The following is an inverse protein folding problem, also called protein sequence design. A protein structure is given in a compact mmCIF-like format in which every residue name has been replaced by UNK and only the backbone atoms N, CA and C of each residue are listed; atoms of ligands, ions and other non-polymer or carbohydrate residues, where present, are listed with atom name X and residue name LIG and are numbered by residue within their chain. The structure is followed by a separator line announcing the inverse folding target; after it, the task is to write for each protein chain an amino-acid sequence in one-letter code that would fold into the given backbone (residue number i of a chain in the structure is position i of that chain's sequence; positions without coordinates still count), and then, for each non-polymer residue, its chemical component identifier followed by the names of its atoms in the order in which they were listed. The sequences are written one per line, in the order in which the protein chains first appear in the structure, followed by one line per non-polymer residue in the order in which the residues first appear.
data_IF_214968942093
#
_entry.id   IF_214968942093
#
_cell.length_a   1.000
_cell.length_b   1.000
_cell.length_c   1.000
_cell.angle_alpha   90.00
_cell.angle_beta   90.00
_cell.angle_gamma   90.00
#
_symmetry.space_group_name_H-M   'P 1'
#
loop_
_entity.id
_entity.type
_entity.pdbx_description
1 polymer ?
#
# COMPACT_ATOMS: atom_id res chain seq x y z
N UNK A 1 -19.26 10.25 13.89
CA UNK A 1 -18.33 9.12 13.76
C UNK A 1 -16.78 9.91 13.95
N UNK A 2 -15.83 9.09 14.49
CA UNK A 2 -14.80 9.86 14.51
C UNK A 2 -13.93 10.50 13.50
N UNK A 3 -13.60 11.01 13.55
CA UNK A 3 -12.93 11.99 12.10
C UNK A 3 -11.49 11.65 12.55
N UNK A 4 -11.27 10.20 11.78
CA UNK A 4 -9.58 9.29 11.99
C UNK A 4 -9.03 10.88 11.30
N UNK A 5 -8.06 11.60 12.50
CA UNK A 5 -6.99 12.49 12.13
C UNK A 5 -5.89 11.76 11.19
N UNK A 6 -5.40 12.61 10.32
CA UNK A 6 -4.39 12.21 9.25
C UNK A 6 -2.96 11.74 10.17
N UNK A 7 -2.11 10.25 9.77
CA UNK A 7 -1.44 9.86 10.83
C UNK A 7 -0.46 10.24 9.70
N UNK A 8 1.68 10.88 10.04
CA UNK A 8 2.11 10.72 9.28
C UNK A 8 2.75 9.45 9.98
N UNK A 9 3.09 8.76 8.17
CA UNK A 9 3.99 7.62 8.48
C UNK A 9 5.05 7.77 7.66
N UNK A 10 6.33 7.01 8.00
CA UNK A 10 7.54 6.86 7.31
C UNK A 10 7.18 6.20 5.98
N UNK A 11 7.70 6.62 4.64
CA UNK A 11 7.56 6.22 3.33
C UNK A 11 8.04 4.45 2.92
N UNK A 12 8.70 4.25 3.85
CA UNK A 12 9.80 2.79 4.29
C UNK A 12 9.08 1.93 4.45
N UNK A 13 8.15 2.51 5.99
CA UNK A 13 7.37 1.80 6.77
C UNK A 13 5.99 1.44 6.36
N UNK A 14 5.79 2.05 5.36
CA UNK A 14 4.40 1.96 4.99
C UNK A 14 4.64 1.10 3.39
N UNK A 15 5.36 1.10 2.62
CA UNK A 15 6.27 0.26 2.05
C UNK A 15 6.19 -0.92 1.95
N UNK A 16 6.82 -1.47 3.19
CA UNK A 16 7.28 -2.66 3.71
C UNK A 16 6.03 -3.21 4.83
N UNK A 17 4.97 -2.48 5.12
CA UNK A 17 3.90 -3.16 5.08
C UNK A 17 2.95 -3.34 3.91
N UNK A 18 3.08 -2.60 3.39
CA UNK A 18 1.73 -2.82 1.91
C UNK A 18 2.72 -3.75 1.44
N UNK A 19 4.05 -4.51 0.98
CA UNK A 19 4.69 -5.34 0.80
C UNK A 19 4.20 -6.70 1.10
N UNK A 20 4.14 -6.88 2.47
CA UNK A 20 4.09 -7.73 3.52
C UNK A 20 2.35 -8.22 3.02
N UNK A 21 1.73 -7.21 3.17
CA UNK A 21 0.29 -8.01 2.82
C UNK A 21 0.22 -8.58 1.31
N UNK A 22 0.66 -7.94 0.45
CA UNK A 22 1.02 -8.91 -1.11
C UNK A 22 1.42 -10.32 -0.66
N UNK A 23 2.37 -10.09 -0.32
CA UNK A 23 3.23 -11.45 -0.38
C UNK A 23 2.42 -12.39 0.72
N UNK A 24 1.53 -11.99 1.22
CA UNK A 24 0.74 -12.93 2.51
C UNK A 24 -0.09 -13.25 1.54
N UNK A 25 -0.86 -12.86 0.42
CA UNK A 25 -1.63 -13.25 -0.72
C UNK A 25 -0.88 -14.21 -1.61
N UNK A 26 0.07 -14.66 -1.23
CA UNK A 26 0.81 -15.36 -2.84
C UNK A 26 1.27 -14.67 -3.65
N UNK A 27 1.52 -13.02 -3.49
CA UNK A 27 2.61 -12.24 -4.50
C UNK A 27 3.95 -12.68 -4.36
N UNK A 28 4.92 -12.75 -5.26
CA UNK A 28 6.32 -13.21 -5.19
C UNK A 28 7.10 -11.36 -4.60
N UNK A 29 8.27 -11.75 -3.92
CA UNK A 29 8.52 -10.74 -3.28
C UNK A 29 8.65 -9.08 -4.09
N UNK A 30 9.25 -9.59 -5.72
CA UNK A 30 9.62 -8.58 -6.92
C UNK A 30 8.15 -7.96 -7.15
N UNK A 31 7.14 -8.54 -7.02
CA UNK A 31 6.14 -8.09 -7.32
C UNK A 31 5.64 -7.12 -6.87
N UNK A 32 5.74 -8.18 -5.45
CA UNK A 32 5.09 -7.49 -4.19
C UNK A 32 5.50 -6.05 -3.73
N UNK A 33 7.36 -6.27 -3.87
CA UNK A 33 7.45 -4.95 -3.58
C UNK A 33 7.37 -3.81 -4.99
N UNK A 34 7.31 -3.99 -6.21
CA UNK A 34 7.52 -3.06 -6.84
C UNK A 34 5.83 -2.68 -6.85
N UNK A 35 5.04 -3.36 -6.54
CA UNK A 35 3.32 -2.76 -6.60
C UNK A 35 3.29 -1.80 -5.24
N UNK A 36 3.58 -2.34 -3.89
CA UNK A 36 3.82 -1.46 -2.71
C UNK A 36 4.47 -0.56 -2.92
N UNK A 37 5.96 -0.19 -3.81
CA UNK A 37 6.54 0.87 -4.11
C UNK A 37 6.00 2.07 -4.96
N UNK A 38 4.95 1.63 -5.99
CA UNK A 38 4.15 2.17 -6.68
C UNK A 38 3.10 2.90 -6.45
N UNK A 39 2.50 2.27 -4.93
CA UNK A 39 1.43 2.84 -4.11
C UNK A 39 1.56 3.84 -3.57
N UNK A 40 3.06 3.65 -2.73
CA UNK A 40 3.61 4.50 -1.80
C UNK A 40 3.87 5.84 -2.69
N UNK A 41 4.41 5.34 -3.78
CA UNK A 41 5.00 6.76 -4.50
C UNK A 41 3.78 7.88 -5.17
N UNK A 42 2.80 7.35 -5.53
CA UNK A 42 1.70 7.75 -5.70
C UNK A 42 0.87 8.92 -4.35
N UNK A 43 1.32 8.07 -3.12
CA UNK A 43 0.76 9.16 -2.25
C UNK A 43 1.86 10.12 -1.57
N UNK A 44 3.11 9.66 -1.88
CA UNK A 44 4.29 10.93 -1.64
C UNK A 44 4.20 11.62 -3.08
N UNK A 45 3.43 11.96 -3.95
CA UNK A 45 3.19 12.48 -4.65
C UNK A 45 1.93 12.85 -5.12
N UNK A 46 0.88 12.89 -3.56
CA UNK A 46 0.10 13.52 -3.60
C UNK A 46 -1.78 12.89 -3.77
N UNK A 47 -1.47 12.04 -4.97
CA UNK A 47 -2.81 11.51 -5.85
C UNK A 47 -2.78 10.18 -4.87
N UNK A 48 -3.43 10.52 -3.69
CA UNK A 48 -3.77 9.42 -2.87
C UNK A 48 -5.12 8.54 -3.31
N UNK A 49 -5.99 8.72 -4.55
CA UNK A 49 -7.08 8.11 -4.98
C UNK A 49 -6.01 7.09 -5.67
N UNK A 50 -4.97 6.80 -6.13
CA UNK A 50 -3.83 5.49 -6.78
C UNK A 50 -3.21 5.17 -5.09
N UNK A 51 -2.97 5.54 -4.34
CA UNK A 51 -1.71 4.92 -3.30
C UNK A 51 -2.12 3.86 -2.73
N UNK A 52 -1.75 4.11 -1.52
CA UNK A 52 -2.06 2.82 -0.39
C UNK A 52 -3.78 2.78 0.40
N UNK A 53 -4.47 3.55 -0.30
CA UNK A 53 -5.80 3.24 -0.01
C UNK A 53 -6.23 2.13 -1.11
N UNK A 54 -5.30 1.73 -2.30
CA UNK A 54 -6.07 0.71 -2.93
C UNK A 54 -5.62 -0.54 -2.30
N UNK A 55 -4.69 -1.01 -1.40
CA UNK A 55 -4.36 -1.74 -0.82
C UNK A 55 -5.27 -3.53 -0.59
N UNK A 56 -6.56 -2.91 -0.23
CA UNK A 56 -7.47 -3.56 0.05
C UNK A 56 -8.28 -4.16 -0.99
N UNK A 57 -8.79 -3.15 -1.94
CA UNK A 57 -9.29 -3.67 -3.29
C UNK A 57 -8.43 -4.36 -3.75
N UNK A 58 -6.78 -4.67 -4.27
CA UNK A 58 -6.10 -5.20 -4.38
C UNK A 58 -6.16 -6.72 -4.03
N UNK A 59 -6.01 -6.35 -2.84
CA UNK A 59 -5.88 -8.04 -1.93
C UNK A 59 -7.13 -8.80 -2.60
N UNK A 60 -8.49 -8.49 -2.27
CA UNK A 60 -9.87 -9.06 -2.35
C UNK A 60 -9.67 -9.39 -3.81
N UNK A 61 -8.80 -8.94 -5.38
CA UNK A 61 -8.52 -9.21 -6.25
C UNK A 61 -7.62 -10.42 -6.66
N UNK A 62 -6.49 -10.81 -5.09
CA UNK A 62 -5.53 -11.64 -5.11
C UNK A 62 -6.00 -13.16 -4.41
N UNK A 63 -7.30 -12.71 -3.48
CA UNK A 63 -7.46 -13.82 -2.94
C UNK A 63 -9.37 -14.20 -3.41
#
# INVERSE_FOLDING_TARGET
MEVEGETRVHAQELQALSQAVFETCGMSRDNAYLLADSLVDADLSGVHSHGVLRVPEYVLKLT
#
